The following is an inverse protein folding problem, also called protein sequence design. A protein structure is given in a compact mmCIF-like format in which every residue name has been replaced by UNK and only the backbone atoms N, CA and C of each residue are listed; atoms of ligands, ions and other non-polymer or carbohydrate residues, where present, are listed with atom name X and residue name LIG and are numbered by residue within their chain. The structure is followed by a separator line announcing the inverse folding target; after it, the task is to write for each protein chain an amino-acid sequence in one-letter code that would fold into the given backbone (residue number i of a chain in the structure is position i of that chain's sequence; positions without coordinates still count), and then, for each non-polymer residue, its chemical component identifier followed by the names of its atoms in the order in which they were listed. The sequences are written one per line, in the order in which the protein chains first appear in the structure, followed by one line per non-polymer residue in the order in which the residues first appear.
data_IF_025287519003
#
_entry.id   IF_025287519003
#
_cell.length_a   1.000
_cell.length_b   1.000
_cell.length_c   1.000
_cell.angle_alpha   90.00
_cell.angle_beta   90.00
_cell.angle_gamma   90.00
#
_symmetry.space_group_name_H-M   'P 1'
#
loop_
_entity.id
_entity.type
_entity.pdbx_description
1 polymer ?
#
# COMPACT_ATOMS: atom_id res chain seq x y z
N UNK A 1 19.41 -42.26 45.13
CA UNK A 1 19.21 -40.94 44.59
C UNK A 1 19.30 -40.51 43.25
N UNK A 2 18.00 -40.18 42.49
CA UNK A 2 18.21 -40.02 40.95
C UNK A 2 18.05 -38.37 40.97
N UNK A 3 18.69 -37.69 40.47
CA UNK A 3 18.87 -36.36 40.33
C UNK A 3 18.09 -35.97 38.74
N UNK A 4 16.86 -35.35 39.06
CA UNK A 4 16.76 -34.48 37.70
C UNK A 4 17.32 -33.67 37.52
N UNK A 5 17.41 -33.50 36.17
CA UNK A 5 17.83 -32.33 35.53
C UNK A 5 16.71 -31.46 34.70
N UNK A 6 16.55 -30.29 35.42
CA UNK A 6 15.80 -29.51 34.82
C UNK A 6 16.19 -29.02 33.69
N UNK A 7 14.75 -29.16 32.07
CA UNK A 7 15.12 -28.51 30.96
C UNK A 7 15.10 -26.91 31.44
N UNK A 8 16.32 -26.15 30.88
CA UNK A 8 16.10 -24.79 30.89
C UNK A 8 15.76 -24.28 29.34
N UNK A 9 15.47 -25.02 28.55
CA UNK A 9 15.55 -25.16 27.29
C UNK A 9 14.09 -24.51 26.41
N UNK A 10 12.70 -24.29 27.32
CA UNK A 10 11.45 -24.72 26.47
C UNK A 10 11.83 -22.40 26.88
N UNK A 11 12.37 -22.08 26.74
CA UNK A 11 12.11 -20.10 27.03
C UNK A 11 12.43 -18.98 26.40
N UNK A 12 13.46 -19.79 25.55
CA UNK A 12 13.90 -18.79 24.31
C UNK A 12 12.96 -19.10 22.99
N UNK A 13 12.63 -19.74 23.32
CA UNK A 13 11.79 -20.33 21.36
C UNK A 13 10.39 -18.86 21.68
N UNK A 14 10.05 -18.59 22.34
CA UNK A 14 8.74 -17.88 22.36
C UNK A 14 9.39 -15.58 22.05
N UNK A 15 10.31 -15.53 21.98
CA UNK A 15 10.72 -14.50 22.09
C UNK A 15 11.10 -13.50 20.52
N UNK A 16 10.97 -14.48 19.78
CA UNK A 16 11.51 -14.61 18.28
C UNK A 16 9.75 -14.27 17.29
N UNK A 17 8.90 -14.34 17.78
CA UNK A 17 7.37 -14.41 16.93
C UNK A 17 7.14 -12.71 16.45
N UNK A 18 8.05 -11.65 17.16
CA UNK A 18 7.12 -9.97 17.52
C UNK A 18 8.14 -9.72 16.77
N UNK A 19 9.32 -9.83 16.02
CA UNK A 19 9.95 -9.64 14.92
C UNK A 19 10.13 -9.52 13.57
N UNK A 20 8.34 -9.39 13.16
CA UNK A 20 7.97 -9.26 11.60
C UNK A 20 8.06 -8.20 11.42
N UNK A 21 9.04 -7.47 10.86
CA UNK A 21 8.84 -6.35 10.03
C UNK A 21 7.69 -6.17 9.74
N UNK A 22 7.15 -4.95 9.82
CA UNK A 22 6.61 -4.12 8.15
C UNK A 22 7.22 -4.19 7.07
N UNK A 23 7.21 -5.71 6.39
CA UNK A 23 7.44 -5.30 5.37
C UNK A 23 7.78 -4.53 4.43
N UNK A 24 8.65 -3.87 3.65
CA UNK A 24 8.71 -2.97 2.74
C UNK A 24 7.61 -3.32 1.59
N UNK A 25 7.08 -2.20 1.21
CA UNK A 25 6.13 -2.47 -0.11
C UNK A 25 6.52 -3.44 -1.41
N UNK A 26 6.37 -4.01 -1.55
CA UNK A 26 7.12 -5.16 -2.58
C UNK A 26 6.55 -4.84 -4.04
N UNK A 27 7.16 -4.63 -4.83
CA UNK A 27 6.80 -4.06 -6.15
C UNK A 27 6.06 -4.68 -7.21
N UNK A 28 5.17 -4.21 -8.27
CA UNK A 28 5.15 -4.63 -9.70
C UNK A 28 5.41 -3.50 -10.70
N UNK A 29 6.03 -4.25 -11.98
CA UNK A 29 6.17 -3.74 -12.69
C UNK A 29 5.45 -3.38 -14.10
N UNK A 30 5.64 -2.39 -14.38
CA UNK A 30 4.68 -1.54 -15.85
C UNK A 30 5.56 -1.70 -16.66
N UNK A 31 5.30 -2.53 -18.07
CA UNK A 31 6.60 -2.08 -18.73
C UNK A 31 5.96 -2.26 -20.11
N UNK A 32 4.60 -1.41 -20.21
CA UNK A 32 3.85 -0.51 -21.67
C UNK A 32 3.65 0.45 -21.19
N UNK A 33 3.74 1.66 -21.90
CA UNK A 33 2.99 2.92 -21.62
C UNK A 33 1.44 2.87 -22.31
N UNK A 34 0.90 3.49 -21.09
CA UNK A 34 -0.24 2.99 -20.85
C UNK A 34 -1.21 1.83 -19.93
N UNK A 35 0.15 1.08 -19.68
CA UNK A 35 -0.45 -0.14 -18.51
C UNK A 35 -0.94 0.56 -17.38
N UNK A 36 -1.33 -0.11 -16.72
CA UNK A 36 -1.98 -0.13 -15.37
C UNK A 36 -1.62 -0.65 -14.25
N UNK A 37 -0.92 -0.55 -12.95
CA UNK A 37 -0.86 -1.28 -12.13
C UNK A 37 -1.96 -1.86 -11.23
N UNK A 38 -2.71 -2.64 -10.74
CA UNK A 38 -3.11 -3.03 -10.06
C UNK A 38 -2.52 -3.21 -8.61
N UNK A 39 -2.93 -2.65 -7.21
CA UNK A 39 -2.09 -2.53 -6.04
C UNK A 39 -3.55 -3.02 -4.90
N UNK A 40 -3.39 -4.52 -4.89
CA UNK A 40 -4.06 -4.94 -4.01
C UNK A 40 -3.15 -4.79 -2.60
N UNK A 41 -4.73 -4.61 -1.04
CA UNK A 41 -4.13 -3.96 0.13
C UNK A 41 -3.98 -5.82 0.31
N UNK A 42 -2.94 -6.70 -0.05
CA UNK A 42 -2.97 -8.09 0.35
C UNK A 42 -1.24 -8.56 0.53
N UNK A 43 -1.48 -9.29 1.44
CA UNK A 43 0.15 -9.96 1.39
C UNK A 43 -0.06 -11.17 1.00
N UNK A 44 1.36 -10.87 0.02
CA UNK A 44 1.85 -12.37 -0.52
C UNK A 44 3.05 -11.50 -1.24
N UNK A 45 4.42 -12.36 -1.02
CA UNK A 45 5.44 -12.57 -2.15
C UNK A 45 5.39 -13.64 -3.17
N UNK A 46 6.32 -12.83 -4.14
CA UNK A 46 6.94 -13.50 -4.62
C UNK A 46 8.40 -13.17 -5.71
N UNK A 47 9.25 -14.08 -5.66
CA UNK A 47 10.35 -13.52 -6.64
C UNK A 47 10.26 -13.75 -7.69
N UNK A 48 10.64 -12.99 -8.75
CA UNK A 48 11.75 -13.47 -9.81
C UNK A 48 12.60 -12.28 -10.35
N UNK A 49 13.96 -12.15 -9.99
CA UNK A 49 15.11 -11.55 -10.77
C UNK A 49 15.44 -12.27 -12.29
N UNK A 50 14.93 -10.91 -12.73
CA UNK A 50 15.78 -11.38 -14.05
C UNK A 50 16.80 -10.02 -14.43
N UNK A 51 17.85 -10.13 -14.15
CA UNK A 51 19.33 -10.08 -15.03
C UNK A 51 19.73 -8.92 -15.57
N UNK A 52 20.08 -7.70 -15.23
CA UNK A 52 20.61 -6.68 -16.17
C UNK A 52 20.53 -7.14 -17.49
N UNK A 53 19.67 -6.26 -18.62
CA UNK A 53 20.24 -6.14 -19.88
C UNK A 53 19.71 -4.57 -20.13
N UNK A 54 20.55 -3.75 -20.46
CA UNK A 54 20.17 -2.00 -20.60
C UNK A 54 18.39 -1.96 -21.16
N UNK A 55 17.40 -1.41 -20.56
CA UNK A 55 16.49 -1.65 -21.41
C UNK A 55 16.27 -0.70 -22.58
N UNK A 56 15.90 -0.99 -23.66
CA UNK A 56 15.53 -0.71 -25.16
C UNK A 56 15.60 0.55 -24.60
N UNK A 57 15.80 1.75 -25.36
CA UNK A 57 15.33 3.38 -24.82
C UNK A 57 14.29 3.41 -24.78
N UNK A 58 13.14 3.02 -25.37
CA UNK A 58 12.03 2.92 -25.15
C UNK A 58 10.97 2.05 -24.70
N UNK A 59 11.76 1.16 -23.93
CA UNK A 59 10.59 0.29 -22.48
C UNK A 59 10.21 1.15 -21.89
N UNK A 60 9.03 0.62 -21.42
CA UNK A 60 8.62 1.55 -20.29
C UNK A 60 8.57 0.37 -18.97
N UNK A 61 9.20 0.68 -17.70
CA UNK A 61 9.68 -0.31 -16.21
C UNK A 61 9.19 0.52 -15.32
N UNK A 62 8.29 0.24 -15.13
CA UNK A 62 8.02 1.28 -13.49
C UNK A 62 7.58 0.25 -12.50
N UNK A 63 8.00 0.41 -11.35
CA UNK A 63 7.67 -0.50 -10.23
C UNK A 63 6.72 0.13 -9.30
N UNK A 64 5.64 -0.22 -9.07
CA UNK A 64 4.71 0.25 -7.78
C UNK A 64 4.62 -0.63 -6.64
N UNK A 65 4.04 -0.30 -5.78
CA UNK A 65 4.20 -0.64 -4.47
C UNK A 65 3.01 -2.21 -4.37
N UNK A 66 3.43 -3.08 -4.49
CA UNK A 66 2.76 -4.63 -4.27
C UNK A 66 1.56 -4.51 -3.69
N UNK A 67 2.07 -3.66 -2.13
CA UNK A 67 0.46 -3.47 -1.01
C UNK A 67 0.65 -2.01 -0.33
N UNK A 68 -0.22 -1.28 0.30
CA UNK A 68 -0.41 -0.55 0.39
C UNK A 68 -0.99 -0.56 2.16
N UNK A 69 0.11 -1.39 3.29
CA UNK A 69 -0.27 -2.14 4.47
C UNK A 69 -0.36 -1.08 5.80
N UNK A 70 -1.56 -1.35 6.35
CA UNK A 70 -2.05 -0.60 7.47
C UNK A 70 -2.50 -1.44 8.55
N UNK A 71 -2.10 -0.77 9.58
CA UNK A 71 -2.83 -1.54 10.84
C UNK A 71 -3.94 -0.42 11.81
N UNK A 72 -4.41 -1.25 12.23
CA UNK A 72 -5.68 -0.47 13.01
C UNK A 72 -5.70 -0.92 14.56
N UNK A 73 -5.48 0.37 15.74
CA UNK A 73 -5.20 -0.29 17.05
C UNK A 73 -6.48 -0.34 17.72
N UNK A 74 -6.39 -0.73 18.69
CA UNK A 74 -8.20 -1.36 19.20
C UNK A 74 -8.32 0.26 19.65
N UNK A 75 -8.14 1.76 19.70
CA UNK A 75 -8.79 2.74 19.58
C UNK A 75 -9.20 3.20 18.71
N UNK A 76 -9.10 2.01 17.21
CA UNK A 76 -9.70 2.37 16.12
C UNK A 76 -8.90 3.38 15.53
N UNK A 77 -7.38 3.67 15.97
CA UNK A 77 -6.15 4.62 15.18
C UNK A 77 -6.11 3.76 14.22
N UNK A 78 -5.86 4.04 12.70
CA UNK A 78 -4.96 3.40 11.35
C UNK A 78 -3.67 4.06 11.28
N UNK A 79 -2.71 3.50 11.42
CA UNK A 79 -1.50 3.50 11.40
C UNK A 79 -1.00 3.02 9.83
N UNK A 80 -0.21 3.94 9.04
CA UNK A 80 0.02 3.37 7.49
C UNK A 80 1.38 3.12 7.39
N UNK A 81 2.15 2.63 6.41
CA UNK A 81 3.36 2.46 5.73
C UNK A 81 3.71 4.15 5.55
N UNK A 82 5.36 4.25 5.57
CA UNK A 82 5.74 5.52 4.85
C UNK A 82 6.35 5.84 4.08
N UNK A 83 6.77 4.55 3.80
CA UNK A 83 8.34 4.26 2.72
C UNK A 83 7.46 3.59 1.85
N UNK A 84 6.43 3.45 1.09
CA UNK A 84 5.84 3.04 -0.18
C UNK A 84 6.58 3.80 -0.80
N UNK A 85 6.84 3.73 -2.27
CA UNK A 85 7.32 4.54 -3.56
C UNK A 85 6.77 4.18 -5.00
N UNK A 86 6.73 4.41 -5.54
CA UNK A 86 6.36 4.09 -7.20
C UNK A 86 8.07 4.72 -7.65
N UNK A 87 8.56 4.08 -8.50
CA UNK A 87 9.77 3.79 -9.05
C UNK A 87 10.28 3.91 -10.79
N UNK A 88 10.72 4.16 -11.36
CA UNK A 88 10.84 4.66 -12.90
C UNK A 88 12.29 4.16 -12.77
N UNK A 89 12.32 2.66 -13.24
CA UNK A 89 13.51 1.78 -13.95
C UNK A 89 13.42 2.43 -15.58
N UNK A 90 12.28 3.00 -16.39
CA UNK A 90 12.55 3.30 -17.55
C UNK A 90 13.71 4.10 -17.53
N UNK A 91 13.93 4.20 -18.79
CA UNK A 91 15.09 4.52 -19.95
C UNK A 91 14.66 6.79 -19.60
N UNK A 92 13.74 6.85 -20.18
CA UNK A 92 12.79 7.84 -19.95
C UNK A 92 11.90 8.94 -19.21
N UNK A 93 11.79 9.59 -19.08
CA UNK A 93 10.77 10.11 -17.55
C UNK A 93 9.27 10.08 -17.59
N UNK A 94 8.85 9.34 -16.54
CA UNK A 94 7.42 9.16 -16.97
C UNK A 94 6.58 9.47 -15.31
N UNK A 95 5.39 9.72 -15.40
CA UNK A 95 4.16 10.18 -14.39
C UNK A 95 3.39 9.23 -14.27
N UNK A 96 3.23 9.52 -13.21
CA UNK A 96 1.59 9.39 -12.60
C UNK A 96 0.48 9.84 -13.21
N UNK A 97 -0.53 9.04 -14.18
CA UNK A 97 -1.64 10.26 -14.61
C UNK A 97 -2.75 9.91 -14.17
N UNK A 98 -3.16 9.24 -13.64
CA UNK A 98 -4.39 8.69 -13.09
C UNK A 98 -4.15 7.58 -12.01
N UNK A 99 -5.33 7.84 -11.14
CA UNK A 99 -5.54 6.50 -10.04
C UNK A 99 -6.70 6.46 -9.43
N UNK A 100 -7.17 5.48 -9.08
CA UNK A 100 -8.34 5.14 -8.93
C UNK A 100 -8.60 3.98 -8.03
N UNK A 101 -9.40 3.91 -6.88
CA UNK A 101 -9.57 3.23 -5.94
C UNK A 101 -11.04 2.13 -6.08
N UNK A 102 -10.75 1.24 -5.88
CA UNK A 102 -12.38 0.19 -5.43
C UNK A 102 -12.10 -0.51 -4.25
N UNK A 103 -13.35 -0.99 -3.36
CA UNK A 103 -13.67 -1.43 -1.91
C UNK A 103 -13.32 -3.16 -2.60
N UNK A 104 -12.50 -3.92 -1.94
CA UNK A 104 -12.68 -5.55 -2.15
C UNK A 104 -13.57 -6.00 -1.69
N UNK A 105 -13.70 -7.19 -1.94
CA UNK A 105 -15.47 -8.37 -1.68
C UNK A 105 -15.73 -8.28 0.17
N UNK A 106 -16.65 -7.62 0.58
CA UNK A 106 -16.87 -7.60 1.12
C UNK A 106 -16.67 -6.54 2.28
N UNK A 107 -16.51 -5.33 1.48
CA UNK A 107 -15.97 -4.08 2.18
C UNK A 107 -16.90 -3.08 1.17
N UNK A 108 -16.62 -1.87 1.62
CA UNK A 108 -17.24 -0.29 1.02
C UNK A 108 -16.35 0.70 0.92
N UNK A 109 -16.50 1.48 0.33
CA UNK A 109 -15.88 2.72 0.05
C UNK A 109 -16.74 3.61 0.84
N UNK A 110 -16.17 4.98 1.51
CA UNK A 110 -16.81 5.88 2.26
C UNK A 110 -16.12 7.27 2.10
N UNK A 111 -16.68 8.11 2.33
CA UNK A 111 -16.18 9.67 2.42
C UNK A 111 -14.71 9.19 3.34
N UNK A 112 -13.78 10.11 2.99
CA UNK A 112 -12.87 10.15 3.73
C UNK A 112 -13.01 11.60 5.00
N UNK A 113 -12.18 11.70 5.94
CA UNK A 113 -12.70 12.62 7.28
C UNK A 113 -12.04 12.08 8.49
N UNK A 114 -12.35 13.02 9.28
CA UNK A 114 -11.84 12.39 10.64
C UNK A 114 -12.75 10.97 10.86
N UNK A 115 -11.75 10.45 11.96
CA UNK A 115 -12.32 9.39 12.69
C UNK A 115 -13.34 9.04 13.16
N UNK A 116 -13.82 10.61 13.54
CA UNK A 116 -15.28 10.48 14.71
C UNK A 116 -15.84 10.23 13.57
N UNK A 117 -15.91 10.54 12.54
CA UNK A 117 -17.72 10.24 11.41
C UNK A 117 -17.58 8.96 11.10
N UNK A 118 -17.05 8.30 11.25
CA UNK A 118 -17.52 6.44 11.47
C UNK A 118 -17.55 5.95 13.24
N UNK A 119 -17.20 6.81 14.39
CA UNK A 119 -17.54 6.25 15.45
C UNK A 119 -19.30 5.56 15.91
N UNK A 120 -20.00 6.45 15.00
CA UNK A 120 -21.60 6.03 15.01
C UNK A 120 -22.20 4.80 14.00
N UNK A 121 -21.03 4.47 13.09
CA UNK A 121 -21.33 3.71 12.08
C UNK A 121 -21.09 1.88 13.21
N UNK A 122 -22.02 0.99 12.21
CA UNK A 122 -22.30 -0.14 12.98
C UNK A 122 -21.28 -0.94 12.55
N UNK A 123 -20.79 -1.82 13.92
CA UNK A 123 -19.74 -2.39 13.80
C UNK A 123 -19.68 -3.62 13.08
N UNK A 124 -18.56 -3.63 12.13
CA UNK A 124 -18.62 -4.82 11.09
C UNK A 124 -19.06 -4.07 10.37
N UNK A 125 -19.86 -3.06 9.34
CA UNK A 125 -20.00 -2.63 8.32
C UNK A 125 -19.04 -2.55 6.83
N UNK A 126 -17.93 -2.43 7.67
CA UNK A 126 -16.41 -2.34 6.81
C UNK A 126 -16.34 -1.77 5.55
N UNK A 127 -16.51 0.05 6.70
CA UNK A 127 -16.46 0.92 5.47
C UNK A 127 -15.18 1.82 5.07
N UNK A 128 -14.64 2.02 4.63
CA UNK A 128 -13.30 2.54 4.04
C UNK A 128 -13.17 3.59 3.62
N UNK A 129 -12.50 4.62 4.72
CA UNK A 129 -12.30 6.03 4.01
C UNK A 129 -10.70 6.04 3.39
N UNK A 130 -10.41 6.75 2.67
CA UNK A 130 -9.00 6.45 1.89
C UNK A 130 -8.52 7.87 1.58
N UNK A 131 -7.53 8.10 1.77
CA UNK A 131 -6.67 9.12 1.12
C UNK A 131 -5.48 8.69 0.60
N UNK A 132 -5.20 9.59 -0.34
CA UNK A 132 -3.75 9.31 -0.93
C UNK A 132 -3.09 10.47 -1.52
N UNK A 133 -1.58 10.98 -1.24
CA UNK A 133 -0.93 11.82 -2.04
C UNK A 133 0.21 11.23 -2.34
N UNK A 134 0.89 11.67 -3.71
CA UNK A 134 1.75 11.37 -4.06
C UNK A 134 3.08 12.23 -4.40
N UNK A 135 4.00 12.01 -4.20
CA UNK A 135 5.42 13.13 -4.46
C UNK A 135 5.25 14.36 -3.41
N UNK A 136 4.81 14.29 -2.15
CA UNK A 136 4.37 15.32 -1.29
C UNK A 136 3.22 16.53 -2.15
N UNK A 137 2.52 15.79 -2.99
CA UNK A 137 1.60 16.49 -3.38
C UNK A 137 0.32 16.69 -3.35
N UNK A 138 -0.85 17.18 -3.14
CA UNK A 138 -1.89 17.75 -3.29
C UNK A 138 -2.83 16.30 -2.62
N UNK A 139 -2.78 16.12 -1.57
CA UNK A 139 -3.99 15.04 -0.86
C UNK A 139 -5.17 14.70 -1.47
N UNK A 140 -5.49 13.26 -2.25
CA UNK A 140 -6.68 13.32 -2.55
C UNK A 140 -7.58 12.23 -2.02
N UNK A 141 -8.76 12.26 -1.91
CA UNK A 141 -9.61 11.21 -0.82
C UNK A 141 -10.81 10.49 -2.00
N UNK A 142 -11.22 9.57 -1.04
CA UNK A 142 -12.84 9.27 -1.31
C UNK A 142 -13.67 10.01 -0.83
N UNK A 143 -14.65 10.59 -2.00
CA UNK A 143 -15.34 11.45 -1.41
C UNK A 143 -17.23 10.76 -1.37
N UNK A 144 -17.71 9.39 -1.50
CA UNK A 144 -18.60 8.47 -1.70
C UNK A 144 -18.32 6.96 -0.96
N UNK A 145 -19.73 6.63 -0.93
CA UNK A 145 -19.87 5.35 -0.63
C UNK A 145 -19.94 4.17 -2.23
N UNK A 146 -19.44 4.73 -3.34
CA UNK A 146 -19.19 4.46 -4.53
C UNK A 146 -17.86 3.09 -4.61
N UNK A 147 -18.37 1.84 -4.92
CA UNK A 147 -17.67 1.14 -4.76
C UNK A 147 -16.19 1.29 -6.22
N UNK A 148 -16.45 2.29 -6.37
CA UNK A 148 -15.20 2.74 -7.05
C UNK A 148 -15.13 3.80 -7.16
N UNK A 149 -14.19 4.48 -7.73
CA UNK A 149 -13.76 5.95 -6.96
C UNK A 149 -12.72 6.17 -8.05
N UNK A 150 -12.54 7.51 -8.38
CA UNK A 150 -11.04 8.01 -9.33
C UNK A 150 -10.62 9.33 -8.41
N UNK A 151 -9.49 8.76 -7.86
CA UNK A 151 -8.90 9.39 -6.90
C UNK A 151 -8.42 10.75 -7.92
N UNK A 152 -7.58 10.39 -8.60
CA UNK A 152 -6.04 11.07 -9.39
C UNK A 152 -6.76 10.93 -10.92
N UNK A 153 -7.41 12.55 -10.89
CA UNK A 153 -8.36 12.41 -12.85
C UNK A 153 -7.31 13.14 -13.65
N UNK A 154 -6.38 13.89 -13.07
CA UNK A 154 -5.25 14.34 -13.91
C UNK A 154 -4.18 14.66 -13.49
N UNK A 155 -2.87 14.56 -14.11
CA UNK A 155 -1.51 14.72 -13.26
C UNK A 155 -1.86 16.13 -12.14
N UNK A 156 -0.60 15.35 -11.04
CA UNK A 156 -0.68 16.79 -10.28
C UNK A 156 0.77 16.86 -9.87
N UNK A 157 1.06 18.07 -9.44
CA UNK A 157 2.52 18.43 -8.87
C UNK A 157 3.13 17.03 -8.47
N UNK A 158 4.13 17.06 -8.20
CA UNK A 158 5.01 15.47 -7.72
C UNK A 158 5.11 14.14 -7.76
N UNK A 159 4.23 14.30 -9.42
CA UNK A 159 3.81 13.09 -10.31
C UNK A 159 4.81 12.65 -11.03
N UNK A 160 5.80 13.61 -11.37
CA UNK A 160 7.29 12.82 -12.26
C UNK A 160 8.26 12.15 -12.03
N UNK A 161 8.91 11.29 -12.55
CA UNK A 161 10.30 10.49 -12.08
C UNK A 161 10.70 10.88 -13.09
N UNK A 162 12.28 11.26 -12.79
CA UNK A 162 13.18 11.16 -14.26
C UNK A 162 13.48 9.60 -14.53
N UNK A 163 14.25 9.16 -15.87
CA UNK A 163 15.04 7.95 -16.29
C UNK A 163 15.74 7.10 -14.68
N UNK A 164 15.96 6.00 -15.23
CA UNK A 164 16.54 5.28 -14.33
C UNK A 164 18.08 5.82 -13.93
N UNK A 165 18.64 6.81 -15.12
CA UNK A 165 20.05 7.42 -14.95
C UNK A 165 19.88 8.02 -14.23
N UNK A 166 18.75 9.05 -13.72
CA UNK A 166 18.78 9.64 -11.98
C UNK A 166 18.69 9.18 -10.91
N UNK A 167 19.26 8.72 -10.31
CA UNK A 167 18.61 7.47 -8.73
C UNK A 167 17.64 8.41 -7.97
N UNK A 168 18.21 9.63 -7.94
CA UNK A 168 17.81 10.87 -6.97
C UNK A 168 16.51 11.61 -7.30
N UNK A 169 15.77 11.22 -8.57
CA UNK A 169 14.59 11.72 -8.50
C UNK A 169 13.72 10.87 -9.68
N UNK A 170 14.14 9.47 -9.61
CA UNK A 170 13.64 8.35 -10.47
C UNK A 170 12.54 7.62 -9.28
N UNK A 171 12.25 8.16 -8.45
CA UNK A 171 11.14 7.82 -7.76
C UNK A 171 10.45 8.87 -6.83
N UNK A 172 8.97 8.23 -6.72
CA UNK A 172 8.00 9.27 -5.75
C UNK A 172 7.64 8.56 -4.78
N UNK A 173 7.39 9.14 -3.63
CA UNK A 173 6.70 8.79 -2.46
C UNK A 173 5.23 8.65 -2.53
N UNK A 174 4.50 7.41 -1.99
CA UNK A 174 2.89 7.24 -1.88
C UNK A 174 2.77 6.77 -0.80
N UNK A 175 2.34 8.36 -0.20
CA UNK A 175 1.30 8.60 1.44
C UNK A 175 0.21 8.36 1.36
N UNK A 176 -0.52 7.74 2.33
CA UNK A 176 -1.63 7.50 2.55
C UNK A 176 -2.29 8.00 4.17
N UNK A 177 -3.73 8.04 3.97
CA UNK A 177 -4.53 7.49 5.16
C UNK A 177 -5.69 7.32 5.12
N UNK A 178 -5.78 6.39 5.82
CA UNK A 178 -6.83 5.77 6.26
C UNK A 178 -8.20 5.72 7.44
N UNK A 179 -9.51 6.01 7.34
CA UNK A 179 -10.52 5.40 8.57
C UNK A 179 -10.72 4.17 8.30
N UNK A 180 -11.28 3.46 9.30
CA UNK A 180 -12.33 2.37 9.26
C UNK A 180 -13.37 2.31 10.40
N UNK A 181 -14.20 1.51 9.76
CA UNK A 181 -15.62 1.86 10.81
C UNK A 181 -15.10 0.59 12.02
N UNK A 182 -15.69 0.42 13.11
CA UNK A 182 -15.32 -0.11 14.08
C UNK A 182 -15.39 -2.28 13.87
N UNK A 183 -14.50 -2.85 14.56
CA UNK A 183 -14.30 -3.96 13.95
C UNK A 183 -15.00 -4.53 15.22
N UNK A 184 -15.25 -6.00 15.45
CA UNK A 184 -15.49 -6.84 16.67
C UNK A 184 -14.82 -8.09 16.50
N UNK A 185 -14.07 -7.78 15.94
CA UNK A 185 -12.66 -9.07 15.63
C UNK A 185 -11.56 -8.71 14.92
N UNK A 186 -10.18 -9.11 15.29
CA UNK A 186 -8.73 -8.54 14.51
C UNK A 186 -8.97 -9.46 13.57
N UNK A 187 -8.58 -8.56 12.33
CA UNK A 187 -8.46 -8.89 11.38
C UNK A 187 -7.13 -9.09 10.40
N UNK A 188 -6.63 -10.34 10.29
CA UNK A 188 -5.06 -10.33 9.69
C UNK A 188 -5.01 -10.43 8.39
N UNK A 189 -4.09 -9.51 7.32
CA UNK A 189 -3.92 -9.82 6.08
C UNK A 189 -5.66 -9.37 5.32
N UNK A 190 -6.32 -9.04 5.84
CA UNK A 190 -7.67 -9.12 4.74
C UNK A 190 -7.27 -7.54 3.81
N UNK A 191 -7.58 -8.16 2.37
CA UNK A 191 -7.83 -7.06 1.14
C UNK A 191 -8.70 -6.30 1.28
N UNK A 192 -8.61 -5.02 1.89
CA UNK A 192 -9.81 -4.09 1.73
C UNK A 192 -10.39 -3.31 0.86
N UNK A 193 -9.32 -2.68 -0.13
CA UNK A 193 -9.30 -2.03 -1.17
C UNK A 193 -8.62 -2.46 -2.33
N UNK A 194 -8.69 -1.90 -3.51
CA UNK A 194 -7.61 -1.97 -4.99
C UNK A 194 -7.20 -0.56 -4.84
N UNK A 195 -5.77 -0.39 -5.10
CA UNK A 195 -5.58 1.03 -5.83
C UNK A 195 -4.55 0.63 -6.78
N UNK A 196 -5.42 1.55 -8.19
CA UNK A 196 -5.09 1.35 -9.35
C UNK A 196 -4.11 2.83 -9.98
N UNK A 197 -2.73 2.40 -10.18
CA UNK A 197 -1.94 3.59 -10.95
C UNK A 197 -1.98 3.33 -12.69
N UNK A 198 -1.92 4.74 -12.88
CA UNK A 198 -2.04 4.76 -14.43
C UNK A 198 -1.00 5.70 -14.76
#
# INVERSE_FOLDING_TARGET
MKKFKKPASLILALCLVFALAVSACADNNITASGGSGTTPVSLSSTTDGSSGGDPAGTAMNVTVPTSLPMTMSQDGDVLTATDCKITNNSYGAVRVRSGSISAAEGWNLTAFGDKASLAGEKVDSNKLGFALSIGGGAQVATASDEATQSLITAPIEGCYMTGAGDSSRNSVGVDYEAIVTPLSSAVEGANVANVVFV
#
